data_IF_967660822625
#
_entry.id   IF_967660822625
#
_cell.length_a   1.000
_cell.length_b   1.000
_cell.length_c   1.000
_cell.angle_alpha   90.00
_cell.angle_beta   90.00
_cell.angle_gamma   90.00
#
_symmetry.space_group_name_H-M   'P 1'
#
loop_
_entity.id
_entity.type
_entity.pdbx_description
1 polymer ?
#
# COMPACT_ATOMS: atom_id res chain seq x y z
N UNK A 1 11.89 15.79 -14.89
CA UNK A 1 10.56 15.49 -14.93
C UNK A 1 11.46 13.93 -14.80
N UNK A 2 11.18 13.27 -14.00
CA UNK A 2 11.53 11.44 -13.83
C UNK A 2 11.56 10.61 -14.94
N UNK A 3 12.11 9.90 -15.53
CA UNK A 3 11.73 8.57 -16.17
C UNK A 3 11.60 7.29 -15.92
N UNK A 4 10.93 6.34 -16.01
CA UNK A 4 10.74 4.94 -15.86
C UNK A 4 11.15 4.38 -17.33
N UNK A 5 12.33 3.80 -17.36
CA UNK A 5 12.45 2.70 -18.18
C UNK A 5 12.01 0.87 -18.10
N UNK A 6 10.47 0.95 -18.24
CA UNK A 6 9.70 -0.58 -17.92
C UNK A 6 10.15 -1.13 -19.00
N UNK A 7 10.95 -2.77 -18.51
CA UNK A 7 11.03 -3.92 -19.96
C UNK A 7 9.94 -4.76 -18.99
N UNK A 8 9.46 -5.28 -19.81
CA UNK A 8 8.56 -6.08 -20.16
C UNK A 8 8.58 -7.26 -21.34
N UNK A 9 8.40 -8.22 -21.02
CA UNK A 9 8.66 -9.16 -21.61
C UNK A 9 10.16 -8.81 -22.84
N UNK A 10 9.61 -8.69 -24.05
CA UNK A 10 10.67 -8.63 -24.72
C UNK A 10 10.36 -7.13 -25.71
N UNK A 11 9.58 -5.83 -24.61
CA UNK A 11 9.30 -4.92 -24.97
C UNK A 11 9.89 -3.67 -24.12
N UNK A 12 10.34 -2.48 -24.84
CA UNK A 12 10.59 -1.78 -23.51
C UNK A 12 9.67 -0.67 -23.82
N UNK A 13 9.15 0.67 -22.54
CA UNK A 13 8.00 1.61 -22.76
C UNK A 13 9.05 2.27 -21.79
N UNK A 14 8.90 3.69 -22.37
CA UNK A 14 9.30 4.82 -21.48
C UNK A 14 8.41 5.65 -20.77
N UNK A 15 8.02 5.64 -19.34
CA UNK A 15 6.90 5.87 -19.30
C UNK A 15 7.37 7.41 -17.88
N UNK A 16 6.46 8.38 -17.72
CA UNK A 16 7.30 9.51 -17.15
C UNK A 16 6.38 10.12 -15.73
N UNK A 17 7.20 10.18 -15.02
CA UNK A 17 6.31 10.91 -13.09
C UNK A 17 6.24 12.62 -13.71
N UNK A 18 5.39 13.20 -14.03
CA UNK A 18 5.44 14.53 -13.64
C UNK A 18 5.32 15.27 -12.22
N UNK A 19 5.20 14.17 -11.34
CA UNK A 19 5.11 14.38 -9.83
C UNK A 19 6.47 14.40 -9.45
N UNK A 20 7.40 13.79 -9.78
CA UNK A 20 8.71 14.10 -9.13
C UNK A 20 9.83 14.66 -10.21
N UNK A 21 10.00 15.58 -10.12
CA UNK A 21 11.02 15.87 -11.43
C UNK A 21 12.45 15.80 -11.24
N UNK A 22 12.83 16.09 -10.07
CA UNK A 22 13.70 15.17 -9.45
C UNK A 22 14.42 13.94 -9.23
N UNK A 23 13.62 13.10 -9.88
CA UNK A 23 14.05 11.67 -9.62
C UNK A 23 15.25 11.21 -10.66
N UNK A 24 16.29 10.68 -10.43
CA UNK A 24 16.75 10.19 -11.74
C UNK A 24 16.55 9.04 -12.06
N UNK A 25 16.48 9.15 -13.37
CA UNK A 25 15.90 7.98 -14.45
C UNK A 25 16.40 6.61 -13.50
N UNK A 26 15.01 5.85 -14.08
CA UNK A 26 15.57 4.59 -13.63
C UNK A 26 14.83 3.52 -14.38
N UNK A 27 15.61 2.26 -14.59
CA UNK A 27 14.67 1.13 -15.09
C UNK A 27 14.36 0.13 -14.35
N UNK A 28 12.81 -0.32 -14.51
CA UNK A 28 11.88 -1.90 -13.98
C UNK A 28 11.93 -2.30 -14.62
N UNK A 29 12.38 -4.00 -14.09
CA UNK A 29 11.60 -5.04 -14.94
C UNK A 29 10.71 -5.82 -14.29
N UNK A 30 9.83 -6.24 -15.20
CA UNK A 30 8.52 -6.80 -14.71
C UNK A 30 8.74 -8.70 -14.90
N UNK A 31 8.72 -8.79 -13.84
CA UNK A 31 8.93 -10.43 -13.87
C UNK A 31 7.86 -10.98 -13.78
N UNK A 32 7.08 -11.94 -13.14
CA UNK A 32 5.73 -12.80 -12.67
C UNK A 32 4.57 -12.08 -12.08
N UNK A 33 3.21 -12.18 -12.39
CA UNK A 33 2.41 -11.69 -11.99
C UNK A 33 1.89 -12.56 -10.78
N UNK A 34 2.30 -11.25 -9.72
CA UNK A 34 1.32 -12.13 -8.58
C UNK A 34 -0.42 -11.86 -8.84
N UNK A 35 -1.01 -11.05 -9.39
CA UNK A 35 -2.60 -10.64 -9.61
C UNK A 35 -2.60 -10.28 -10.96
N UNK A 36 -3.40 -9.96 -11.84
CA UNK A 36 -3.69 -9.56 -13.09
C UNK A 36 -3.40 -8.36 -13.38
N UNK A 37 -2.82 -7.07 -12.22
CA UNK A 37 -2.78 -6.70 -12.69
C UNK A 37 -1.13 -5.70 -11.51
N UNK A 38 -0.44 -6.92 -10.48
CA UNK A 38 0.29 -6.53 -9.88
C UNK A 38 1.60 -7.86 -10.14
N UNK A 39 2.38 -6.94 -10.36
CA UNK A 39 3.69 -8.04 -10.88
C UNK A 39 4.70 -8.07 -9.80
N UNK A 40 5.46 -9.22 -9.48
CA UNK A 40 7.31 -8.89 -9.28
C UNK A 40 7.99 -8.00 -10.20
N UNK A 41 8.76 -7.15 -9.47
CA UNK A 41 9.66 -6.33 -10.26
C UNK A 41 11.14 -6.63 -9.69
N UNK A 42 12.38 -5.86 -10.74
CA UNK A 42 13.37 -5.30 -10.18
C UNK A 42 13.86 -3.93 -10.42
N UNK A 43 14.41 -3.12 -10.01
CA UNK A 43 14.23 -1.92 -10.44
C UNK A 43 16.35 -1.01 -10.27
N UNK A 44 16.52 -0.27 -10.66
CA UNK A 44 17.67 0.03 -10.63
C UNK A 44 17.96 1.32 -11.50
N UNK A 45 18.89 1.97 -11.57
CA UNK A 45 19.38 3.11 -11.81
C UNK A 45 19.45 2.57 -13.31
N UNK A 46 19.10 4.21 -14.13
CA UNK A 46 18.32 3.83 -16.03
C UNK A 46 19.85 3.35 -16.73
N UNK A 47 19.53 2.36 -17.18
CA UNK A 47 21.03 1.91 -17.62
C UNK A 47 21.70 1.11 -17.58
N UNK A 48 21.56 0.09 -16.25
CA UNK A 48 21.90 -0.84 -15.59
C UNK A 48 21.31 -1.75 -15.26
N UNK A 49 21.39 -3.25 -14.80
CA UNK A 49 20.74 -4.22 -14.84
C UNK A 49 20.18 -3.63 -13.05
N UNK A 50 18.24 -4.24 -13.42
CA UNK A 50 17.56 -3.87 -12.38
C UNK A 50 18.45 -5.06 -10.84
N UNK A 51 18.50 -4.38 -10.12
CA UNK A 51 18.90 -5.15 -8.54
C UNK A 51 17.88 -5.46 -7.67
N UNK A 52 17.45 -3.85 -7.19
CA UNK A 52 16.61 -3.41 -5.75
C UNK A 52 14.93 -4.11 -6.24
N UNK A 53 14.73 -5.30 -5.21
CA UNK A 53 13.71 -5.83 -5.90
C UNK A 53 11.87 -4.80 -4.83
N UNK A 54 11.25 -4.97 -6.15
CA UNK A 54 10.05 -4.18 -5.68
C UNK A 54 9.00 -5.17 -6.36
N UNK A 55 7.49 -4.24 -6.13
CA UNK A 55 6.52 -4.76 -6.35
C UNK A 55 5.98 -3.51 -7.82
N UNK A 56 5.06 -3.91 -8.85
CA UNK A 56 4.38 -3.14 -9.46
C UNK A 56 3.26 -3.21 -9.81
N UNK A 57 2.09 -2.39 -9.83
CA UNK A 57 0.88 -1.96 -9.65
C UNK A 57 0.49 -1.23 -11.24
N UNK A 58 -0.15 -2.01 -12.29
CA UNK A 58 -0.25 -1.70 -13.27
C UNK A 58 -1.45 -1.49 -13.25
N UNK A 59 -2.02 0.12 -14.07
CA UNK A 59 -3.65 -0.07 -14.78
C UNK A 59 -3.52 0.50 -15.84
N UNK A 60 -4.29 0.11 -16.52
CA UNK A 60 -4.83 0.19 -18.09
C UNK A 60 -6.07 0.76 -18.04
N UNK A 61 -6.29 1.44 -19.17
CA UNK A 61 -7.01 3.00 -19.22
C UNK A 61 -7.15 4.18 -18.58
N UNK A 62 -7.80 5.37 -18.60
CA UNK A 62 -7.77 5.92 -17.77
C UNK A 62 -8.58 6.46 -16.36
N UNK A 63 -10.05 5.30 -16.26
CA UNK A 63 -10.31 6.06 -15.24
C UNK A 63 -8.98 4.88 -13.94
N UNK A 64 -8.83 3.80 -14.57
CA UNK A 64 -8.00 2.99 -13.57
C UNK A 64 -6.89 3.53 -13.41
N UNK A 65 -6.10 4.34 -14.41
CA UNK A 65 -5.37 5.36 -14.30
C UNK A 65 -5.39 6.61 -13.02
N UNK A 66 -6.53 7.06 -12.74
CA UNK A 66 -7.00 7.91 -11.68
C UNK A 66 -7.00 7.23 -10.68
N UNK A 67 -7.44 6.08 -10.33
CA UNK A 67 -7.55 5.61 -8.88
C UNK A 67 -6.37 4.90 -8.14
N UNK A 68 -5.12 4.83 -9.86
CA UNK A 68 -3.66 5.05 -9.12
C UNK A 68 -3.23 5.90 -8.85
N UNK A 69 -3.58 7.22 -9.69
CA UNK A 69 -3.37 8.30 -9.02
C UNK A 69 -3.29 8.70 -7.88
N UNK A 70 -4.90 8.30 -7.46
CA UNK A 70 -5.47 8.48 -5.73
C UNK A 70 -4.80 8.11 -5.31
N UNK A 71 -4.42 6.90 -5.18
CA UNK A 71 -3.60 5.79 -4.21
C UNK A 71 -2.15 6.73 -4.13
N UNK A 72 -1.56 6.80 -5.44
CA UNK A 72 -0.28 7.50 -4.89
C UNK A 72 -0.49 8.57 -4.14
N UNK A 73 -1.45 9.65 -4.22
CA UNK A 73 -1.44 10.67 -4.04
C UNK A 73 -1.25 10.52 -1.81
N UNK A 74 -1.74 9.64 -1.38
CA UNK A 74 -1.94 9.34 0.17
C UNK A 74 -1.18 8.74 0.47
N UNK A 75 -0.10 8.25 -0.35
CA UNK A 75 1.46 7.58 -0.45
C UNK A 75 2.57 8.79 -0.12
N UNK A 76 2.41 9.45 -1.00
CA UNK A 76 2.84 11.36 -1.31
C UNK A 76 2.94 12.42 -0.30
N UNK A 77 1.27 12.13 0.61
CA UNK A 77 1.10 13.42 1.11
C UNK A 77 0.52 12.66 2.23
N UNK A 78 -0.82 12.15 2.69
CA UNK A 78 -1.13 11.98 4.34
C UNK A 78 -0.25 10.52 4.88
N UNK A 79 0.48 9.97 4.19
CA UNK A 79 0.63 8.29 4.65
C UNK A 79 2.27 8.82 4.23
N UNK A 80 3.31 9.46 4.14
CA UNK A 80 4.08 9.63 3.70
C UNK A 80 5.36 9.43 4.60
N UNK A 81 4.80 9.65 5.64
CA UNK A 81 5.50 9.96 6.82
C UNK A 81 5.62 7.77 7.98
N UNK A 82 4.35 7.36 7.40
CA UNK A 82 4.37 5.87 7.48
C UNK A 82 5.05 4.98 6.85
N UNK A 83 5.87 5.47 5.40
CA UNK A 83 6.25 4.43 4.36
C UNK A 83 7.30 4.16 5.47
N UNK A 84 7.37 2.76 5.12
CA UNK A 84 8.49 1.26 5.46
C UNK A 84 8.01 1.17 7.13
N UNK A 85 6.98 2.18 7.59
CA UNK A 85 6.53 1.39 8.94
C UNK A 85 5.16 0.73 8.86
N UNK A 86 4.38 1.14 8.41
CA UNK A 86 2.94 0.77 8.31
C UNK A 86 2.60 0.83 6.95
N UNK A 87 2.76 1.30 6.24
CA UNK A 87 2.71 0.80 4.60
C UNK A 87 4.20 1.06 4.01
N UNK A 88 4.78 0.01 2.83
CA UNK A 88 5.51 -0.32 1.84
C UNK A 88 6.25 1.38 1.46
N UNK A 89 7.32 1.22 1.19
CA UNK A 89 8.08 2.56 0.44
C UNK A 89 7.45 2.34 -1.07
N UNK A 90 6.69 3.73 -1.21
CA UNK A 90 6.80 4.38 -2.35
C UNK A 90 7.66 4.64 -3.25
N UNK A 91 7.72 4.42 -4.05
CA UNK A 91 9.07 4.44 -5.07
C UNK A 91 8.59 5.23 -6.27
N UNK A 92 7.82 6.04 -6.79
CA UNK A 92 7.12 6.56 -7.80
C UNK A 92 5.55 6.12 -8.36
N UNK A 93 4.82 6.78 -8.98
CA UNK A 93 4.36 6.46 -10.12
C UNK A 93 4.27 6.73 -11.34
N UNK A 94 4.49 6.52 -12.46
CA UNK A 94 4.64 6.62 -14.06
C UNK A 94 3.99 6.39 -14.86
N UNK A 95 3.36 7.36 -16.02
CA UNK A 95 2.18 7.22 -16.70
C UNK A 95 3.18 7.44 -17.80
N UNK A 96 1.94 6.83 -19.15
CA UNK A 96 2.57 6.82 -20.16
C UNK A 96 1.73 5.99 -20.88
N UNK A 97 2.02 5.29 -22.39
CA UNK A 97 1.59 4.44 -23.21
C UNK A 97 1.95 2.92 -23.21
N UNK A 98 1.36 2.20 -23.15
CA UNK A 98 1.86 0.66 -23.12
C UNK A 98 1.02 -0.16 -24.29
N UNK A 99 1.58 -0.53 -25.37
CA UNK A 99 1.03 -1.15 -26.54
C UNK A 99 -0.33 -0.34 -27.32
N UNK A 100 -0.58 1.08 -27.43
CA UNK A 100 -1.42 2.45 -27.59
C UNK A 100 -2.43 2.12 -26.42
N UNK A 101 -2.76 2.16 -25.33
CA UNK A 101 -2.79 2.05 -24.59
C UNK A 101 -2.43 3.11 -23.32
N UNK A 102 -3.44 3.95 -22.56
CA UNK A 102 -2.82 4.62 -21.61
C UNK A 102 -2.76 3.81 -20.45
N UNK A 103 -1.27 3.99 -19.38
CA UNK A 103 -1.45 3.39 -18.34
C UNK A 103 -0.37 4.17 -17.26
N UNK A 104 -1.00 3.55 -16.07
CA UNK A 104 0.02 3.96 -15.16
C UNK A 104 0.43 2.87 -14.21
N UNK A 105 1.63 2.98 -13.79
CA UNK A 105 2.76 2.58 -13.20
C UNK A 105 3.06 2.77 -11.79
N UNK A 106 2.41 2.48 -10.67
CA UNK A 106 2.90 2.47 -9.59
C UNK A 106 3.82 1.34 -8.91
N UNK A 107 5.04 1.72 -8.35
CA UNK A 107 6.63 1.27 -8.00
C UNK A 107 6.45 1.29 -6.58
N UNK A 108 5.95 0.15 -5.89
CA UNK A 108 6.36 -0.09 -4.15
C UNK A 108 7.30 -0.75 -4.31
N UNK A 109 7.88 -1.29 -2.40
CA UNK A 109 8.79 -2.15 -1.96
C UNK A 109 7.80 -3.19 -1.71
N UNK A 110 8.63 -4.61 -2.36
CA UNK A 110 8.81 -5.75 -2.10
C UNK A 110 8.17 -6.09 -0.86
N UNK A 111 7.08 -6.44 -0.17
CA UNK A 111 6.56 -7.46 0.51
C UNK A 111 6.35 -8.66 0.30
N UNK A 112 6.24 -9.59 1.42
CA UNK A 112 5.57 -10.67 0.89
C UNK A 112 3.97 -10.79 1.84
N UNK A 113 3.41 -11.30 1.05
CA UNK A 113 1.97 -11.81 1.46
C UNK A 113 1.75 -12.41 2.54
N UNK A 114 0.72 -12.14 3.25
CA UNK A 114 0.17 -13.08 5.04
C UNK A 114 0.02 -14.19 4.20
N UNK A 115 -0.64 -14.72 3.57
CA UNK A 115 -0.51 -16.25 3.39
C UNK A 115 0.58 -17.51 3.77
N UNK A 116 1.62 -16.28 3.89
CA UNK A 116 3.02 -17.71 4.16
C UNK A 116 3.32 -17.57 5.71
N UNK A 117 2.64 -16.40 6.42
CA UNK A 117 2.76 -16.18 7.61
C UNK A 117 1.45 -15.85 8.66
N UNK A 118 1.71 -15.78 10.17
CA UNK A 118 0.74 -15.34 10.65
C UNK A 118 0.89 -14.07 11.13
N UNK A 119 -0.34 -13.71 11.29
CA UNK A 119 -0.41 -11.94 11.35
C UNK A 119 -0.05 -11.84 12.60
N UNK A 120 1.15 -10.52 12.98
CA UNK A 120 0.73 -9.82 14.51
C UNK A 120 -0.53 -9.09 14.05
N UNK A 121 -1.56 -9.30 14.38
CA UNK A 121 -2.81 -8.78 14.65
C UNK A 121 -2.61 -7.28 15.57
N UNK A 122 -2.12 -7.04 16.48
CA UNK A 122 -1.72 -6.10 17.44
C UNK A 122 -1.14 -4.90 16.68
N UNK A 123 0.04 -5.25 16.23
CA UNK A 123 1.23 -4.35 15.36
C UNK A 123 0.13 -4.58 14.11
N UNK A 124 -1.20 -5.15 13.48
CA UNK A 124 -1.86 -4.27 12.34
C UNK A 124 -2.80 -3.66 12.62
N UNK A 125 -3.21 -3.66 14.04
CA UNK A 125 -3.95 -2.36 14.52
C UNK A 125 -3.51 -1.14 15.37
N UNK A 126 -2.18 -0.92 15.67
CA UNK A 126 -1.23 -0.17 15.45
C UNK A 126 -0.87 0.52 14.10
N UNK A 127 -0.75 -0.10 13.22
CA UNK A 127 -0.22 0.56 12.05
C UNK A 127 -1.39 1.32 11.60
N UNK A 128 -2.46 0.45 11.71
CA UNK A 128 -3.80 1.02 10.89
C UNK A 128 -4.15 2.47 11.96
N UNK A 129 -4.05 2.45 13.13
CA UNK A 129 -4.58 3.23 14.07
C UNK A 129 -3.48 4.44 13.45
N UNK A 130 -2.11 4.55 13.45
CA UNK A 130 -1.37 5.39 12.41
C UNK A 130 -1.90 6.37 11.23
N UNK A 131 -2.60 4.94 10.68
CA UNK A 131 -2.97 5.75 8.98
C UNK A 131 -4.10 6.35 9.39
N UNK A 132 -5.36 6.32 10.60
CA UNK A 132 -6.05 6.88 10.62
C UNK A 132 -6.07 8.62 11.51
N UNK A 133 -4.80 8.35 12.53
CA UNK A 133 -4.24 9.55 12.52
C UNK A 133 -3.78 9.97 11.85
N UNK A 134 -2.98 9.91 10.42
CA UNK A 134 -3.10 10.35 9.42
C UNK A 134 -4.13 11.19 8.63
N UNK A 135 -5.13 10.82 9.23
CA UNK A 135 -6.51 11.71 8.23
C UNK A 135 -6.86 10.88 7.46
N UNK A 136 -6.11 9.19 7.39
CA UNK A 136 -7.29 8.38 6.14
C UNK A 136 -7.76 7.20 6.99
N UNK A 137 -8.80 6.84 5.89
CA UNK A 137 -9.86 5.39 6.23
C UNK A 137 -9.35 4.83 4.88
N UNK A 138 -9.15 3.36 5.07
CA UNK A 138 -8.51 2.57 3.78
C UNK A 138 -10.11 2.30 3.33
N UNK A 139 -11.44 1.92 4.07
CA UNK A 139 -12.38 0.93 3.24
C UNK A 139 -11.76 -0.21 2.63
N UNK A 140 -11.05 -0.80 2.72
CA UNK A 140 -10.95 -2.10 1.60
C UNK A 140 -10.14 -3.22 2.80
N UNK A 141 -10.27 -2.97 3.77
CA UNK A 141 -9.47 -4.10 4.50
C UNK A 141 -10.10 -5.43 5.16
N UNK A 142 -11.69 -5.10 4.57
CA UNK A 142 -12.45 -6.36 5.11
C UNK A 142 -11.65 -7.98 3.84
N UNK A 143 -10.89 -7.44 3.05
CA UNK A 143 -9.68 -8.60 2.12
C UNK A 143 -8.76 -8.76 3.04
N UNK A 144 -8.29 -10.18 3.87
CA UNK A 144 -7.01 -10.26 4.22
C UNK A 144 -5.81 -9.91 2.93
N UNK A 145 -6.04 -10.02 2.02
CA UNK A 145 -4.97 -9.57 0.38
C UNK A 145 -4.67 -8.03 0.58
N UNK A 146 -5.30 -7.15 1.17
CA UNK A 146 -4.46 -5.52 1.67
C UNK A 146 -3.58 -5.59 2.48
N UNK A 147 -3.23 -6.72 3.80
CA UNK A 147 -2.49 -6.61 4.53
C UNK A 147 -1.00 -7.88 3.71
N UNK A 148 0.39 -7.08 3.89
CA UNK A 148 1.34 -8.05 3.48
C UNK A 148 2.55 -7.72 4.86
N UNK A 149 3.61 -8.34 4.61
CA UNK A 149 4.52 -8.53 5.71
C UNK A 149 5.73 -7.89 5.29
N UNK A 150 7.03 -7.36 5.83
CA UNK A 150 8.03 -7.20 5.42
C UNK A 150 8.60 -7.46 6.75
N UNK A 151 9.25 -8.87 6.75
CA UNK A 151 10.14 -9.08 7.95
C UNK A 151 9.19 -9.78 9.35
N UNK A 152 8.69 -9.16 10.39
CA UNK A 152 7.71 -9.21 11.21
C UNK A 152 6.73 -8.63 11.56
N UNK A 153 6.79 -7.19 10.41
CA UNK A 153 5.93 -6.12 10.67
C UNK A 153 4.95 -6.14 9.46
N UNK A 154 3.84 -5.97 9.48
CA UNK A 154 2.66 -6.06 9.27
C UNK A 154 2.40 -4.76 8.38
N UNK A 155 2.16 -4.85 6.93
CA UNK A 155 2.28 -3.34 5.82
C UNK A 155 0.77 -3.68 5.52
N UNK A 156 -0.10 -1.94 5.42
CA UNK A 156 -1.22 -1.73 4.55
C UNK A 156 -0.96 -1.64 3.26
N UNK A 157 -1.56 -2.39 2.22
CA UNK A 157 -1.21 -1.67 0.53
C UNK A 157 -2.87 -1.55 -0.07
N UNK A 158 -2.42 -1.10 -0.99
CA UNK A 158 -4.12 -1.10 -1.82
C UNK A 158 -4.83 0.02 -1.44
N UNK A 159 -4.79 0.86 -1.54
CA UNK A 159 -5.54 2.58 -1.02
C UNK A 159 -6.12 2.83 -1.69
N UNK A 160 -6.76 2.44 -3.04
CA UNK A 160 -7.30 2.66 -4.05
C UNK A 160 -8.93 3.05 -3.69
N UNK A 161 -9.26 2.59 -2.43
CA UNK A 161 -10.89 2.71 -2.04
C UNK A 161 -10.48 3.98 -0.61
N UNK A 162 -9.27 4.58 -0.46
CA UNK A 162 -9.24 4.96 0.96
C UNK A 162 -9.34 6.37 0.67
N UNK A 163 -9.76 6.90 1.94
CA UNK A 163 -10.32 8.36 1.79
C UNK A 163 -9.75 9.49 2.62
N UNK A 164 -9.51 10.41 2.87
CA UNK A 164 -9.21 11.35 3.37
C UNK A 164 -10.13 11.87 4.54
N UNK A 165 -10.05 11.65 6.07
CA UNK A 165 -11.45 11.97 6.76
C UNK A 165 -10.74 12.12 8.13
N UNK A 166 -11.93 13.13 9.03
CA UNK A 166 -11.35 13.40 10.17
C UNK A 166 -11.80 12.22 10.98
N UNK A 167 -10.93 11.35 11.88
CA UNK A 167 -10.97 9.95 12.59
C UNK A 167 -11.45 10.59 13.77
N UNK A 168 -12.63 10.59 14.06
CA UNK A 168 -12.86 10.34 15.59
C UNK A 168 -12.24 9.04 16.20
N UNK A 169 -11.57 8.38 16.05
CA UNK A 169 -10.97 7.45 16.39
C UNK A 169 -11.58 6.04 16.91
N UNK A 170 -10.89 5.15 17.57
CA UNK A 170 -12.11 4.29 18.29
C UNK A 170 -11.67 4.01 19.58
N UNK A 171 -12.79 3.96 20.91
CA UNK A 171 -12.13 3.83 22.33
C UNK A 171 -12.10 2.55 22.48
N UNK A 172 -10.38 2.29 22.75
CA UNK A 172 -10.51 0.83 22.81
C UNK A 172 -11.12 0.47 24.46
N UNK A 173 -11.93 -0.65 24.22
CA UNK A 173 -12.47 -1.15 25.59
C UNK A 173 -11.44 -1.39 26.47
N UNK A 174 -12.15 -0.95 27.39
CA UNK A 174 -11.16 -1.54 28.77
C UNK A 174 -11.00 -2.16 29.50
N UNK A 175 -10.25 -2.62 30.47
CA UNK A 175 -9.91 -4.07 31.09
C UNK A 175 -10.92 -4.79 31.31
N UNK A 176 -11.96 -4.46 31.24
CA UNK A 176 -13.25 -5.25 31.85
C UNK A 176 -14.39 -5.18 30.23
N UNK A 177 -13.80 -4.49 29.40
CA UNK A 177 -14.46 -4.89 28.09
C UNK A 177 -15.37 -3.96 27.51
N UNK A 178 -15.47 -2.70 28.45
CA UNK A 178 -16.51 -1.33 28.12
C UNK A 178 -15.87 -0.09 26.78
N UNK A 179 -16.68 0.00 26.54
CA UNK A 179 -16.26 1.07 25.29
C UNK A 179 -17.23 2.54 25.73
N UNK A 180 -16.45 3.28 25.56
CA UNK A 180 -17.24 4.57 25.84
C UNK A 180 -18.21 5.37 24.37
N UNK A 181 -19.50 4.98 25.37
CA UNK A 181 -20.44 5.01 24.35
C UNK A 181 -20.81 6.80 23.87
N UNK A 182 -20.29 8.05 24.18
CA UNK A 182 -20.58 9.13 24.08
C UNK A 182 -19.37 9.69 22.97
N UNK A 183 -18.40 8.70 22.51
CA UNK A 183 -17.83 8.42 20.96
C UNK A 183 -18.58 8.33 20.02
N UNK A 184 -18.89 8.78 18.66
CA UNK A 184 -19.81 7.62 17.59
C UNK A 184 -18.06 7.25 17.05
N UNK A 185 -17.45 5.54 16.76
CA UNK A 185 -16.25 5.40 16.86
C UNK A 185 -16.27 5.09 15.07
N UNK A 186 -14.56 5.28 14.59
CA UNK A 186 -14.61 5.54 12.88
C UNK A 186 -15.08 3.77 12.84
N UNK A 187 -16.17 3.52 11.69
CA UNK A 187 -16.69 2.74 11.41
C UNK A 187 -15.69 1.80 11.04
N UNK A 188 -14.63 1.90 10.38
CA UNK A 188 -13.84 1.04 9.76
C UNK A 188 -12.69 0.43 10.91
N UNK A 189 -12.70 1.42 11.72
CA UNK A 189 -11.52 0.90 13.39
C UNK A 189 -12.67 0.09 14.16
N UNK A 190 -13.79 0.34 14.34
CA UNK A 190 -14.55 -0.55 15.36
C UNK A 190 -14.70 -1.98 14.67
N UNK A 191 -14.62 -2.00 13.31
CA UNK A 191 -15.31 -3.38 12.51
C UNK A 191 -14.08 -3.81 12.97
N UNK A 192 -12.42 -3.54 12.25
CA UNK A 192 -11.42 -4.30 12.55
C UNK A 192 -10.92 -4.61 13.64
N UNK A 193 -11.72 -3.70 14.54
CA UNK A 193 -10.57 -4.32 16.15
C UNK A 193 -11.94 -5.77 16.78
N UNK A 194 -13.25 -5.57 15.79
CA UNK A 194 -13.73 -6.71 16.23
C UNK A 194 -13.16 -8.16 15.46
N UNK A 195 -12.21 -7.96 14.55
CA UNK A 195 -11.89 -8.99 13.76
C UNK A 195 -10.27 -9.07 14.57
N UNK A 196 -9.45 -8.26 14.70
CA UNK A 196 -8.01 -8.27 15.15
C UNK A 196 -7.89 -7.43 16.43
N UNK A 197 -8.93 -7.14 17.41
CA UNK A 197 -8.66 -6.60 18.24
C UNK A 197 -8.90 -7.84 19.76
N UNK A 198 -7.37 -7.55 20.33
CA UNK A 198 -7.08 -8.58 21.00
C UNK A 198 -8.48 -8.42 22.51
N UNK A 199 -9.26 -9.94 22.25
CA UNK A 199 -10.26 -10.14 23.68
C UNK A 199 -9.50 -10.58 24.69
N UNK A 200 -9.63 -9.00 25.56
CA UNK A 200 -9.27 -9.64 27.17
C UNK A 200 -9.72 -11.03 27.37
N UNK A 201 -8.82 -11.77 27.84
CA UNK A 201 -8.41 -13.47 27.79
C UNK A 201 -7.93 -14.24 26.92
N UNK A 202 -7.35 -13.78 25.58
CA UNK A 202 -7.19 -15.11 24.59
C UNK A 202 -5.14 -14.90 25.40
N UNK A 203 -4.70 -16.13 25.34
CA UNK A 203 -3.54 -16.60 25.96
C UNK A 203 -2.39 -15.95 24.88
N UNK A 204 -1.44 -15.05 25.74
CA UNK A 204 -0.33 -14.86 25.16
C UNK A 204 0.07 -15.36 24.80
N UNK A 205 0.51 -16.46 23.60
CA UNK A 205 1.38 -16.75 22.42
C UNK A 205 1.88 -18.27 22.95
N UNK A 206 0.64 -19.36 22.58
CA UNK A 206 1.91 -20.64 22.66
C UNK A 206 2.20 -20.74 21.58
#
# INVERSE_FOLDING_TARGET
MATLNLQWANNSYVLRSRLAPSQMPQTAEVGESITNCVYNAKMGDFGQTPTKKAVLKLAKGLDAVKLLEHEYSLYTCELFSLQGIAIPMCYGLYKGEIDGVTSGCLILEKCVPMVDLKLDDRQFMINLCKIHAAGVAHNGLHKQNHIVQQGLCPRIIDFSMAEVHRCPGCSPADRFGRVNKEVTPCPELATLERIYGMKSGDPAGS
#
